data_IF_699363473368
#
_entry.id   IF_699363473368
#
_cell.length_a   1.000
_cell.length_b   1.000
_cell.length_c   1.000
_cell.angle_alpha   90.00
_cell.angle_beta   90.00
_cell.angle_gamma   90.00
#
_symmetry.space_group_name_H-M   'P 1'
#
loop_
_entity.id
_entity.type
_entity.pdbx_description
1 polymer ?
#
# COMPACT_ATOMS: atom_id res chain seq x y z
N UNK A 1 17.93 -42.90 12.10
CA UNK A 1 17.60 -41.81 11.53
C UNK A 1 17.57 -40.35 11.79
N UNK A 2 17.10 -39.97 10.62
CA UNK A 2 17.41 -37.67 10.91
C UNK A 2 15.96 -37.53 10.80
N UNK A 3 15.59 -36.62 11.47
CA UNK A 3 14.44 -36.09 11.56
C UNK A 3 14.11 -35.70 10.37
N UNK A 4 13.18 -35.10 9.78
CA UNK A 4 12.80 -34.48 8.20
C UNK A 4 13.22 -32.97 8.86
N UNK A 5 13.50 -32.21 7.54
CA UNK A 5 13.18 -30.44 8.02
C UNK A 5 12.25 -30.46 7.32
N UNK A 6 11.05 -30.16 8.23
CA UNK A 6 9.69 -29.55 7.76
C UNK A 6 9.48 -28.38 8.36
N UNK A 7 8.76 -27.69 8.13
CA UNK A 7 7.80 -26.05 8.66
C UNK A 7 6.82 -26.73 9.48
N UNK A 8 6.23 -26.33 10.38
CA UNK A 8 4.53 -26.18 11.15
C UNK A 8 4.14 -25.22 10.43
N UNK A 9 3.89 -24.47 9.48
CA UNK A 9 2.73 -23.87 8.91
C UNK A 9 1.02 -24.20 9.04
N UNK A 10 0.40 -23.12 10.11
CA UNK A 10 0.33 -21.65 10.19
C UNK A 10 1.10 -21.43 11.40
N UNK A 11 1.33 -22.63 12.65
CA UNK A 11 1.59 -22.49 13.96
C UNK A 11 3.22 -21.84 14.06
N UNK A 12 4.23 -22.61 13.38
CA UNK A 12 5.48 -21.82 13.36
C UNK A 12 5.86 -20.94 11.70
N UNK A 13 5.36 -19.85 12.22
CA UNK A 13 5.60 -18.67 10.99
C UNK A 13 7.09 -18.60 10.57
N UNK A 14 7.68 -18.27 9.22
CA UNK A 14 8.70 -17.98 9.13
C UNK A 14 8.72 -16.13 9.06
N UNK A 15 9.79 -15.89 9.89
CA UNK A 15 10.70 -14.36 9.03
C UNK A 15 10.36 -14.08 8.13
N UNK A 16 9.88 -12.78 7.58
CA UNK A 16 9.57 -12.46 6.41
C UNK A 16 10.93 -11.79 6.12
N UNK A 17 11.60 -11.75 5.15
CA UNK A 17 12.46 -11.02 4.95
C UNK A 17 12.48 -9.29 4.58
N UNK A 18 13.37 -8.10 5.05
CA UNK A 18 13.08 -6.82 5.23
C UNK A 18 12.51 -6.60 4.11
N UNK A 19 13.08 -7.28 2.52
CA UNK A 19 12.77 -6.52 1.37
C UNK A 19 11.87 -7.77 0.51
N UNK A 20 10.76 -7.72 1.66
CA UNK A 20 9.39 -9.05 1.16
C UNK A 20 8.52 -7.94 0.38
N UNK A 21 8.30 -8.44 -0.75
CA UNK A 21 7.07 -7.97 -0.89
C UNK A 21 6.12 -8.85 -1.34
N UNK A 22 5.23 -7.67 -0.07
CA UNK A 22 4.32 -8.09 0.43
C UNK A 22 2.75 -7.42 0.42
N UNK A 23 1.73 -7.47 0.58
CA UNK A 23 0.53 -6.39 0.53
C UNK A 23 0.75 -5.40 0.54
N UNK A 24 0.48 -4.32 -0.79
CA UNK A 24 0.59 -2.89 -0.84
C UNK A 24 -0.44 -2.85 0.39
N UNK A 25 0.21 -0.53 1.11
CA UNK A 25 -0.28 -0.51 2.22
C UNK A 25 -0.32 1.41 1.51
N UNK A 26 -1.08 1.83 1.81
CA UNK A 26 -1.21 3.15 2.13
C UNK A 26 -0.71 3.92 3.50
N UNK A 27 0.56 4.12 2.76
CA UNK A 27 1.75 4.93 4.25
C UNK A 27 1.43 6.04 5.06
N UNK A 28 0.97 6.67 6.22
CA UNK A 28 1.02 8.06 6.26
C UNK A 28 2.33 8.69 6.87
N UNK A 29 2.72 9.74 6.84
CA UNK A 29 3.32 10.91 7.62
C UNK A 29 3.60 10.89 9.44
N UNK A 30 4.47 10.96 9.68
CA UNK A 30 4.30 10.70 11.46
C UNK A 30 3.08 11.84 11.95
N UNK A 31 2.46 12.89 11.28
CA UNK A 31 1.55 13.56 11.44
C UNK A 31 0.30 12.99 11.26
N UNK A 32 0.35 11.66 10.78
CA UNK A 32 -1.12 11.15 10.59
C UNK A 32 -1.63 11.05 8.56
N UNK A 33 -1.05 12.42 8.50
CA UNK A 33 -1.50 12.99 6.94
C UNK A 33 -0.99 11.48 5.66
N UNK A 34 -2.00 10.90 5.13
CA UNK A 34 -1.37 10.26 3.90
C UNK A 34 -0.45 10.49 2.88
N UNK A 35 0.25 10.24 2.78
CA UNK A 35 1.71 10.17 1.94
C UNK A 35 1.35 10.05 -0.17
N UNK A 36 -0.07 9.59 0.04
CA UNK A 36 -0.40 9.50 -1.56
C UNK A 36 -0.98 11.14 -1.50
N UNK A 37 -0.70 11.73 -2.95
CA UNK A 37 -1.00 12.95 -3.45
C UNK A 37 -2.05 12.68 -4.70
N UNK A 38 -2.79 11.75 -5.00
CA UNK A 38 -3.45 11.97 -5.95
C UNK A 38 -2.60 11.62 -7.40
N UNK A 39 -1.68 11.40 -7.69
CA UNK A 39 -1.08 11.52 -8.50
C UNK A 39 -1.00 10.47 -10.28
N UNK A 40 -1.67 9.43 -9.67
CA UNK A 40 -1.72 8.38 -10.40
C UNK A 40 -0.74 7.91 -11.61
N UNK A 41 0.48 8.17 -10.70
CA UNK A 41 1.74 7.44 -11.59
C UNK A 41 2.10 6.10 -11.10
N UNK A 42 1.07 5.50 -9.69
CA UNK A 42 1.43 3.99 -9.34
C UNK A 42 0.46 3.63 -10.50
N UNK A 43 -0.58 3.85 -10.93
CA UNK A 43 -1.59 3.42 -11.60
C UNK A 43 -1.26 3.49 -13.03
N UNK A 44 -0.57 4.46 -13.67
CA UNK A 44 0.49 4.55 -14.67
C UNK A 44 1.57 3.15 -15.01
N UNK A 45 1.95 3.18 -13.68
CA UNK A 45 3.35 2.48 -14.03
C UNK A 45 2.73 0.41 -13.65
N UNK A 46 1.45 0.48 -13.40
CA UNK A 46 1.07 -0.79 -13.04
C UNK A 46 1.04 -1.17 -14.64
N UNK A 47 1.86 -2.65 -14.06
CA UNK A 47 2.13 -3.40 -15.92
C UNK A 47 0.68 -4.80 -15.51
N UNK A 48 0.19 -4.92 -14.71
CA UNK A 48 -0.92 -5.41 -14.77
C UNK A 48 -2.60 -4.83 -14.93
N UNK A 49 -2.54 -3.41 -14.85
CA UNK A 49 -3.48 -2.74 -14.80
C UNK A 49 -4.62 -2.93 -13.64
N UNK A 50 -4.13 -2.79 -12.29
CA UNK A 50 -4.56 -3.25 -11.43
C UNK A 50 -5.32 -2.49 -10.14
N UNK A 51 -4.40 -1.29 -10.49
CA UNK A 51 -4.68 -0.05 -9.32
C UNK A 51 -5.21 1.23 -10.30
N UNK A 52 -6.22 1.61 -9.45
CA UNK A 52 -7.63 2.95 -10.22
C UNK A 52 -6.84 4.06 -8.96
N UNK A 53 -6.86 5.29 -9.43
CA UNK A 53 -6.80 6.53 -8.21
C UNK A 53 -7.43 7.65 -8.70
N UNK A 54 -8.37 8.41 -8.14
CA UNK A 54 -8.90 9.46 -8.39
C UNK A 54 -8.51 10.30 -7.33
N UNK A 55 -7.96 11.35 -7.83
CA UNK A 55 -7.10 12.31 -6.79
C UNK A 55 -8.43 13.75 -6.70
N UNK A 56 -8.38 13.81 -5.57
CA UNK A 56 -9.16 15.48 -5.38
C UNK A 56 -8.33 16.52 -4.44
N UNK A 57 -8.53 17.39 -4.53
CA UNK A 57 -7.77 19.03 -3.72
C UNK A 57 -8.27 19.22 -2.65
N UNK A 58 -7.06 19.08 -1.72
CA UNK A 58 -6.97 19.14 0.00
C UNK A 58 -7.85 21.16 0.12
N UNK A 59 -8.50 21.29 1.00
CA UNK A 59 -9.46 22.80 1.26
C UNK A 59 -8.53 22.80 2.69
N UNK A 60 -8.75 24.07 3.36
CA UNK A 60 -8.46 24.41 4.49
C UNK A 60 -9.11 23.73 5.51
N UNK A 61 -9.94 23.45 5.44
CA UNK A 61 -11.09 22.44 6.68
C UNK A 61 -10.60 21.15 6.35
N UNK A 62 -10.64 20.29 5.55
CA UNK A 62 -10.52 19.13 4.86
C UNK A 62 -8.96 18.56 4.11
N UNK A 63 -7.90 18.53 5.26
CA UNK A 63 -6.86 17.73 4.52
C UNK A 63 -6.69 16.55 5.12
N UNK A 64 -6.42 15.68 3.65
CA UNK A 64 -5.91 14.58 4.21
C UNK A 64 -4.34 13.89 3.64
N UNK A 65 -3.94 15.05 3.02
CA UNK A 65 -2.40 15.35 2.54
C UNK A 65 -1.70 16.21 2.85
N UNK A 66 -0.02 16.05 3.19
CA UNK A 66 0.73 17.52 3.06
C UNK A 66 0.72 18.60 1.76
N UNK A 67 0.48 17.70 0.70
CA UNK A 67 0.12 18.42 -0.30
C UNK A 67 -0.99 19.43 -0.90
N UNK A 68 -1.22 19.73 -1.91
CA UNK A 68 -2.57 20.13 -2.75
C UNK A 68 -3.20 19.24 -2.93
N UNK A 69 -3.26 18.21 -3.18
CA UNK A 69 -4.28 17.14 -3.76
C UNK A 69 -3.83 15.73 -2.52
N UNK A 70 -4.77 14.94 -3.18
CA UNK A 70 -4.82 13.76 -2.20
C UNK A 70 -5.96 12.89 -3.33
N UNK A 71 -5.22 11.10 -2.78
CA UNK A 71 -5.78 10.08 -3.23
C UNK A 71 -7.60 9.83 -2.88
N UNK A 72 -8.52 10.42 -3.21
CA UNK A 72 -9.97 10.33 -2.95
C UNK A 72 -10.72 9.22 -3.03
N UNK A 73 -9.63 8.09 -4.03
CA UNK A 73 -9.88 6.93 -4.04
C UNK A 73 -8.72 6.12 -4.34
N UNK A 74 -7.89 4.81 -3.81
CA UNK A 74 -6.97 4.49 -4.02
C UNK A 74 -7.73 2.75 -3.40
N UNK A 75 -7.63 2.28 -4.50
CA UNK A 75 -7.78 0.45 -4.50
C UNK A 75 -6.77 -0.05 -4.80
N UNK A 76 -6.46 -1.55 -4.94
CA UNK A 76 -5.52 -2.49 -5.68
C UNK A 76 -6.39 -3.77 -5.63
N UNK A 77 -6.35 -4.09 -6.99
CA UNK A 77 -7.13 -5.54 -7.46
C UNK A 77 -8.46 -5.59 -7.22
N UNK A 78 -9.51 -4.86 -8.50
CA UNK A 78 -10.67 -4.20 -8.42
C UNK A 78 -11.48 -5.73 -8.72
N UNK A 79 -11.68 -6.37 -7.58
CA UNK A 79 -12.92 -7.10 -7.80
C UNK A 79 -13.87 -7.71 -7.00
#
# INVERSE_FOLDING_TARGET
FKKRLTEQYPEEKKPTAPRFHGRHQLNRHPDGLEKCVGCELCAWACPADAIYVEGADNTDEERYSPGERYGRVYQINYL
#
